data_IF_012109789987
#
_entry.id   IF_012109789987
#
_cell.length_a   1.000
_cell.length_b   1.000
_cell.length_c   1.000
_cell.angle_alpha   90.00
_cell.angle_beta   90.00
_cell.angle_gamma   90.00
#
_symmetry.space_group_name_H-M   'P 1'
#
loop_
_entity.id
_entity.type
_entity.pdbx_description
1 polymer ?
#
# COMPACT_ATOMS: atom_id res chain seq x y z
N UNK A 1 -21.73 -10.20 -1.07
CA UNK A 1 -20.33 -10.46 -1.74
C UNK A 1 -19.90 -10.87 -0.61
N UNK A 2 -18.42 -12.43 -1.49
CA UNK A 2 -18.01 -12.66 -0.58
C UNK A 2 -16.87 -11.85 0.04
N UNK A 3 -16.55 -11.67 1.37
CA UNK A 3 -15.90 -10.72 2.24
C UNK A 3 -14.42 -11.97 1.62
N UNK A 4 -13.42 -11.40 0.81
CA UNK A 4 -12.48 -11.55 0.73
C UNK A 4 -11.91 -11.71 1.80
N UNK A 5 -10.99 -13.02 2.41
CA UNK A 5 -10.49 -12.98 3.90
C UNK A 5 -9.19 -12.94 3.47
N UNK A 6 -8.33 -12.51 4.92
CA UNK A 6 -7.10 -12.19 4.93
C UNK A 6 -6.86 -13.39 5.77
N UNK A 7 -6.26 -13.97 4.73
CA UNK A 7 -5.82 -15.75 5.58
C UNK A 7 -4.48 -15.73 6.01
N UNK A 8 -4.17 -17.04 7.41
CA UNK A 8 -2.82 -16.65 7.58
C UNK A 8 -1.89 -16.98 6.46
N UNK A 9 -1.98 -17.95 6.10
CA UNK A 9 -0.97 -18.23 4.46
C UNK A 9 -0.63 -17.16 3.93
N UNK A 10 -1.25 -16.24 3.77
CA UNK A 10 -1.09 -15.31 2.57
C UNK A 10 -0.35 -14.46 3.81
N UNK A 11 -0.56 -13.72 4.98
CA UNK A 11 -0.06 -13.06 5.55
C UNK A 11 1.33 -13.44 6.03
N UNK A 12 1.69 -15.12 5.95
CA UNK A 12 2.87 -15.64 6.34
C UNK A 12 3.74 -15.08 4.92
N UNK A 13 3.57 -15.74 3.31
CA UNK A 13 3.95 -15.12 2.45
C UNK A 13 4.17 -13.78 2.39
N UNK A 14 3.21 -12.96 2.57
CA UNK A 14 3.63 -11.77 2.46
C UNK A 14 4.78 -11.15 3.75
N UNK A 15 4.84 -11.11 4.79
CA UNK A 15 5.77 -11.47 5.51
C UNK A 15 7.13 -11.79 5.44
N UNK A 16 7.26 -12.57 4.98
CA UNK A 16 8.36 -13.93 4.40
C UNK A 16 8.78 -12.65 3.30
N UNK A 17 8.05 -12.33 2.45
CA UNK A 17 8.45 -11.37 1.31
C UNK A 17 9.26 -10.27 1.67
N UNK A 18 7.97 -9.61 2.19
CA UNK A 18 8.69 -8.05 3.29
C UNK A 18 10.01 -8.37 3.62
N UNK A 19 10.20 -9.27 5.04
CA UNK A 19 11.69 -9.79 5.30
C UNK A 19 12.90 -9.73 4.21
N UNK A 20 12.65 -11.20 3.50
CA UNK A 20 13.47 -11.11 2.51
C UNK A 20 13.94 -9.73 1.22
N UNK A 21 12.95 -8.55 1.64
CA UNK A 21 13.28 -7.54 0.54
C UNK A 21 13.76 -6.54 1.75
N UNK A 22 13.81 -6.59 2.81
CA UNK A 22 13.97 -5.63 3.92
C UNK A 22 15.53 -6.47 4.86
N UNK A 23 15.61 -7.68 3.92
CA UNK A 23 17.17 -8.29 4.92
C UNK A 23 16.83 -7.94 6.80
N UNK A 24 15.35 -7.90 7.15
CA UNK A 24 15.42 -7.88 8.20
C UNK A 24 14.19 -8.36 9.13
N UNK A 25 13.85 -8.89 10.26
CA UNK A 25 12.39 -9.32 10.37
C UNK A 25 11.53 -8.25 10.48
N UNK A 26 10.57 -8.54 9.79
CA UNK A 26 9.34 -7.98 9.99
C UNK A 26 8.00 -8.19 11.16
N UNK A 27 7.79 -7.69 11.60
CA UNK A 27 6.50 -7.32 12.45
C UNK A 27 5.23 -6.66 12.07
N UNK A 28 4.19 -7.52 11.67
CA UNK A 28 2.98 -6.78 10.81
C UNK A 28 2.33 -6.30 12.28
N UNK A 29 2.23 -5.18 11.54
CA UNK A 29 0.83 -4.34 13.09
C UNK A 29 -0.73 -4.55 12.43
N UNK A 30 -0.53 -4.70 11.31
CA UNK A 30 -2.41 -4.25 10.69
C UNK A 30 -2.16 -4.95 9.13
N UNK A 31 -3.30 -5.35 8.65
CA UNK A 31 -3.47 -5.66 7.23
C UNK A 31 -4.87 -5.24 6.91
N UNK A 32 -5.12 -4.54 5.98
CA UNK A 32 -6.32 -4.24 5.14
C UNK A 32 -6.74 -4.55 4.10
N UNK A 33 -8.15 -4.79 3.46
CA UNK A 33 -8.08 -4.64 1.82
C UNK A 33 -8.37 -3.11 1.94
N UNK A 34 -7.64 -2.51 0.75
CA UNK A 34 -7.69 -1.05 0.13
C UNK A 34 -8.71 -0.82 -1.03
N UNK A 35 -9.98 -0.58 -0.28
CA UNK A 35 -10.55 -0.36 -1.60
C UNK A 35 -10.30 0.66 -2.69
N UNK A 36 -9.70 0.74 -3.80
CA UNK A 36 -8.71 1.46 -4.69
C UNK A 36 -9.83 2.60 -5.41
N UNK A 37 -11.42 2.64 -5.21
CA UNK A 37 -12.26 3.27 -5.95
C UNK A 37 -12.38 3.82 -4.86
N UNK A 38 -12.11 3.80 -3.43
CA UNK A 38 -12.44 4.98 -2.27
C UNK A 38 -10.97 5.74 -2.03
N UNK A 39 -9.85 4.99 -2.09
CA UNK A 39 -8.46 5.14 -1.75
C UNK A 39 -7.48 5.34 -2.58
N UNK A 40 -7.92 6.06 -3.82
CA UNK A 40 -6.86 6.06 -4.82
C UNK A 40 -5.61 6.61 -5.03
N UNK A 41 -5.02 6.21 -4.02
CA UNK A 41 -3.49 7.12 -3.29
C UNK A 41 -2.64 6.90 -4.90
N UNK A 42 -2.62 6.12 -5.70
CA UNK A 42 -1.49 6.43 -7.01
C UNK A 42 -2.19 7.70 -7.48
N UNK A 43 -3.52 7.71 -8.25
CA UNK A 43 -4.46 8.61 -8.89
C UNK A 43 -4.09 10.19 -8.23
N UNK A 44 -4.17 9.86 -6.53
CA UNK A 44 -4.08 11.23 -5.27
C UNK A 44 -2.43 12.04 -5.78
N UNK A 45 -1.09 10.46 -5.47
CA UNK A 45 -0.27 11.16 -5.54
C UNK A 45 0.77 12.00 -6.75
N UNK A 46 -0.03 10.91 -8.04
CA UNK A 46 0.38 11.65 -9.10
C UNK A 46 0.02 13.52 -9.58
N UNK A 47 -1.27 13.71 -9.54
CA UNK A 47 -2.03 14.76 -9.52
C UNK A 47 -1.53 15.87 -8.32
N UNK A 48 -0.70 15.65 -6.77
CA UNK A 48 -0.49 16.02 -6.38
C UNK A 48 1.25 16.99 -6.75
N UNK A 49 1.82 16.12 -7.39
CA UNK A 49 3.21 15.98 -7.91
C UNK A 49 3.11 16.56 -9.20
N UNK A 50 1.67 16.84 -10.00
CA UNK A 50 2.11 17.35 -11.21
C UNK A 50 1.33 19.42 -10.74
N UNK A 51 0.03 19.30 -9.59
CA UNK A 51 0.32 20.30 -9.00
C UNK A 51 1.56 21.03 -8.69
N UNK A 52 2.23 20.65 -7.73
CA UNK A 52 3.56 20.98 -7.14
C UNK A 52 4.41 21.76 -8.19
N UNK A 53 3.81 21.06 -9.23
CA UNK A 53 5.47 21.76 -10.51
C UNK A 53 4.59 22.51 -11.07
N UNK A 54 3.15 23.26 -11.06
CA UNK A 54 2.94 24.60 -11.21
C UNK A 54 2.90 25.50 -10.34
N UNK A 55 2.66 24.89 -9.27
CA UNK A 55 3.09 25.96 -7.79
C UNK A 55 4.02 26.54 -7.87
N UNK A 56 5.58 25.51 -8.28
CA UNK A 56 7.18 25.84 -8.33
C UNK A 56 7.05 27.40 -9.05
N UNK A 57 6.46 27.83 -9.78
CA UNK A 57 6.69 28.76 -10.72
C UNK A 57 5.84 30.29 -9.51
N UNK A 58 6.46 30.56 -8.93
CA UNK A 58 6.47 32.69 -8.95
C UNK A 58 7.82 32.93 -7.77
#
# INVERSE_FOLDING_TARGET
MKEDEITPELLMVMSAAIAAYLGKNVRIRQVRFVNPQLDNSWGRSSRVVLQSSHFLKR
#
